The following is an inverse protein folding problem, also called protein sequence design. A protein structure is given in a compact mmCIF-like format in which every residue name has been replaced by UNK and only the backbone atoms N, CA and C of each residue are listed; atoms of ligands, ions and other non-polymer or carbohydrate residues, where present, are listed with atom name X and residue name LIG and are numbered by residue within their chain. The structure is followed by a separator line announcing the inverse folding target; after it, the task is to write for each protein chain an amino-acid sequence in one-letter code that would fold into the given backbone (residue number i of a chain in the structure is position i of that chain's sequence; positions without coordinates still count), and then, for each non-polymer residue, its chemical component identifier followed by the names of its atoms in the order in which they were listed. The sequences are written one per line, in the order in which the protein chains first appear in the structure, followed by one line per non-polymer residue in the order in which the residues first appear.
data_IF_561973836774
#
_entry.id   IF_561973836774
#
_cell.length_a   1.000
_cell.length_b   1.000
_cell.length_c   1.000
_cell.angle_alpha   90.00
_cell.angle_beta   90.00
_cell.angle_gamma   90.00
#
_symmetry.space_group_name_H-M   'P 1'
#
loop_
_entity.id
_entity.type
_entity.pdbx_description
1 polymer ?
#
# COMPACT_ATOMS: atom_id res chain seq x y z
N UNK A 1 -15.00 -10.18 13.60
CA UNK A 1 -13.51 -10.36 13.92
C UNK A 1 -12.82 -10.80 12.90
N UNK A 2 -12.44 -11.53 12.20
CA UNK A 2 -11.58 -11.89 10.75
C UNK A 2 -11.17 -11.23 10.27
N UNK A 3 -12.03 -10.07 9.84
CA UNK A 3 -11.55 -8.88 8.98
C UNK A 3 -10.59 -8.25 9.65
N UNK A 4 -10.72 -7.30 11.06
CA UNK A 4 -10.22 -6.97 11.88
C UNK A 4 -8.56 -7.50 11.92
N UNK A 5 -8.24 -8.41 12.06
CA UNK A 5 -7.09 -9.50 11.52
C UNK A 5 -6.03 -9.24 10.53
N UNK A 6 -7.28 -8.73 9.63
CA UNK A 6 -6.52 -8.74 7.98
C UNK A 6 -5.71 -6.88 7.82
N UNK A 7 -6.83 -6.30 8.12
CA UNK A 7 -6.10 -4.49 8.66
C UNK A 7 -5.14 -4.77 9.32
N UNK A 8 -5.50 -5.43 10.48
CA UNK A 8 -4.00 -5.16 11.31
C UNK A 8 -2.39 -5.75 11.07
N UNK A 9 -2.69 -6.18 9.94
CA UNK A 9 -1.24 -6.95 9.50
C UNK A 9 -1.05 -6.22 8.37
N UNK A 10 -1.56 -5.08 7.43
CA UNK A 10 -1.28 -4.27 6.84
C UNK A 10 -0.08 -3.37 6.82
N UNK A 11 -0.86 -2.77 8.39
CA UNK A 11 -0.12 -1.31 8.88
C UNK A 11 1.59 -2.02 9.74
N UNK A 12 1.74 -3.35 10.30
CA UNK A 12 2.68 -3.87 10.31
C UNK A 12 3.46 -4.24 9.55
N UNK A 13 2.93 -4.81 8.45
CA UNK A 13 4.04 -5.13 7.58
C UNK A 13 4.46 -4.32 6.62
N UNK A 14 3.75 -2.67 5.98
CA UNK A 14 4.31 -1.91 5.58
C UNK A 14 5.69 -0.78 6.67
N UNK A 15 5.20 -0.46 7.93
CA UNK A 15 6.22 -0.34 8.79
C UNK A 15 7.47 -1.24 8.38
N UNK A 16 7.69 -2.42 8.70
CA UNK A 16 8.36 -3.04 8.28
C UNK A 16 9.34 -3.34 7.06
N UNK A 17 8.95 -3.07 6.11
CA UNK A 17 9.06 -2.97 5.12
C UNK A 17 9.84 -1.58 4.28
N UNK A 18 8.93 -0.36 5.00
CA UNK A 18 9.45 0.92 5.13
C UNK A 18 10.88 0.51 6.23
N UNK A 19 11.26 0.16 7.23
CA UNK A 19 12.14 -0.04 8.05
C UNK A 19 13.23 -0.55 7.27
N UNK A 20 12.94 -1.72 6.60
CA UNK A 20 13.87 -2.51 6.08
C UNK A 20 14.56 -1.67 5.08
N UNK A 21 13.71 -0.89 3.96
CA UNK A 21 14.14 0.16 2.76
C UNK A 21 15.16 1.25 3.39
N UNK A 22 14.47 1.56 4.53
CA UNK A 22 15.55 2.71 5.39
C UNK A 22 17.13 2.29 5.84
N UNK A 23 16.64 0.74 6.43
CA UNK A 23 17.80 0.51 6.65
C UNK A 23 18.98 0.18 5.47
N UNK A 24 18.76 -0.72 4.59
CA UNK A 24 19.15 -0.82 3.44
C UNK A 24 20.08 0.27 2.60
N UNK A 25 19.04 1.45 2.77
CA UNK A 25 19.33 3.09 2.16
C UNK A 25 20.45 2.96 3.08
N UNK A 26 20.39 3.46 3.93
CA UNK A 26 21.38 3.90 5.02
C UNK A 26 22.45 3.30 5.19
N UNK A 27 22.22 1.61 5.41
CA UNK A 27 23.66 0.69 5.46
C UNK A 27 24.44 1.12 4.55
N UNK A 28 23.27 0.78 3.14
CA UNK A 28 24.45 0.72 1.42
C UNK A 28 24.84 2.23 1.17
N UNK A 29 24.18 3.04 1.52
CA UNK A 29 24.23 4.18 0.84
C UNK A 29 25.62 5.13 1.67
N UNK A 30 25.82 4.54 3.07
CA UNK A 30 26.98 4.91 4.59
C UNK A 30 28.34 4.27 3.66
N UNK A 31 28.07 3.02 3.08
CA UNK A 31 28.85 1.94 2.53
C UNK A 31 29.86 2.71 1.30
N UNK A 32 28.53 3.52 0.45
CA UNK A 32 29.10 4.21 -0.83
C UNK A 32 29.85 4.91 -0.28
N UNK A 33 29.48 6.14 0.84
CA UNK A 33 30.08 7.39 1.19
C UNK A 33 30.96 7.35 1.40
N UNK A 34 31.60 6.27 2.13
CA UNK A 34 32.76 5.87 2.96
C UNK A 34 33.55 5.66 1.42
N UNK A 35 33.28 4.64 0.57
CA UNK A 35 34.17 4.74 -0.74
C UNK A 35 34.60 6.23 -1.68
N UNK A 36 33.44 7.22 -1.28
CA UNK A 36 33.75 8.41 -1.91
C UNK A 36 32.96 7.93 -3.63
N UNK A 37 32.29 6.84 -3.62
CA UNK A 37 31.16 7.42 -4.54
C UNK A 37 30.12 7.91 -4.54
N UNK A 38 29.51 8.41 -3.42
CA UNK A 38 28.38 9.16 -3.37
C UNK A 38 28.52 10.30 -2.13
N UNK A 39 27.93 11.63 -1.91
CA UNK A 39 28.62 12.63 -1.00
C UNK A 39 27.19 12.37 0.00
N UNK A 40 27.73 12.89 1.32
CA UNK A 40 26.54 12.78 2.35
C UNK A 40 25.11 13.42 2.18
N UNK A 41 25.29 14.81 0.92
CA UNK A 41 24.31 15.28 0.45
C UNK A 41 23.62 14.24 -0.25
N UNK A 42 23.94 13.50 -1.30
CA UNK A 42 23.33 12.68 -1.98
C UNK A 42 22.59 11.48 -1.07
N UNK A 43 23.61 10.99 -0.28
CA UNK A 43 22.53 10.17 0.68
C UNK A 43 21.29 10.65 1.20
N UNK A 44 21.12 12.19 2.00
CA UNK A 44 20.48 12.69 2.95
C UNK A 44 19.08 12.89 1.41
N UNK A 45 19.76 13.77 0.55
CA UNK A 45 18.74 13.33 -0.49
C UNK A 45 17.43 12.35 -0.62
N UNK A 46 18.74 11.13 -0.67
CA UNK A 46 17.55 9.74 -1.12
C UNK A 46 16.87 9.77 -0.01
N UNK A 47 17.22 9.61 1.46
CA UNK A 47 16.09 9.51 2.42
C UNK A 47 14.94 10.30 2.15
N UNK A 48 15.45 11.39 2.03
CA UNK A 48 14.30 12.12 1.80
C UNK A 48 13.38 12.05 0.78
N UNK A 49 13.81 11.22 -0.47
CA UNK A 49 12.71 11.14 -1.35
C UNK A 49 12.14 9.70 -1.18
N UNK A 50 12.86 8.84 -0.41
CA UNK A 50 12.69 7.79 -0.10
C UNK A 50 10.98 7.88 0.81
N UNK A 51 11.33 8.97 1.42
CA UNK A 51 10.45 9.01 2.98
C UNK A 51 9.08 10.04 1.91
N UNK A 52 9.16 11.01 1.02
CA UNK A 52 8.54 11.38 0.08
C UNK A 52 7.49 10.58 -0.66
N UNK A 53 7.96 9.07 -0.94
CA UNK A 53 7.53 8.11 -1.85
C UNK A 53 6.58 6.99 -1.11
N UNK A 54 7.00 7.17 0.25
CA UNK A 54 6.15 6.28 1.39
C UNK A 54 4.60 6.96 1.23
N UNK A 55 3.94 8.13 1.07
CA UNK A 55 2.63 8.37 1.13
C UNK A 55 2.21 7.94 -0.13
N UNK A 56 2.56 8.74 -1.39
CA UNK A 56 2.01 8.05 -2.88
C UNK A 56 1.90 6.75 -2.74
N UNK A 57 2.40 5.68 -2.60
CA UNK A 57 2.54 4.48 -2.08
C UNK A 57 1.35 3.95 -1.88
N UNK A 58 1.00 4.41 -0.51
CA UNK A 58 0.46 3.95 0.80
C UNK A 58 -1.28 4.58 -0.31
N UNK A 59 -1.34 5.73 -0.27
CA UNK A 59 -2.35 6.32 -1.44
C UNK A 59 -2.77 5.31 -2.80
N UNK A 60 -1.93 4.84 -3.75
CA UNK A 60 -2.02 3.87 -4.86
C UNK A 60 -2.55 2.41 -4.10
N UNK A 61 -2.30 2.18 -3.04
CA UNK A 61 -2.65 0.97 -2.59
C UNK A 61 -4.25 1.17 -1.93
N UNK A 62 -4.42 2.07 -1.55
CA UNK A 62 -5.83 2.28 -1.43
C UNK A 62 -6.53 2.86 -2.00
N UNK A 63 -6.25 3.13 -3.38
CA UNK A 63 -7.19 3.01 -4.36
C UNK A 63 -7.67 2.18 -4.91
N UNK A 64 -5.99 1.17 -5.14
CA UNK A 64 -6.39 -0.28 -5.33
C UNK A 64 -7.60 -1.52 -4.69
N UNK A 65 -7.29 -0.95 -3.43
CA UNK A 65 -8.80 -1.54 -2.58
C UNK A 65 -10.00 -1.08 -2.51
N UNK A 66 -9.93 0.62 -2.79
CA UNK A 66 -11.26 0.74 -3.21
C UNK A 66 -11.91 0.32 -4.36
N UNK A 67 -10.61 0.33 -5.91
CA UNK A 67 -11.44 -0.47 -7.12
C UNK A 67 -12.30 -1.92 -6.79
N UNK A 68 -11.43 -2.63 -6.06
CA UNK A 68 -12.14 -3.93 -5.69
C UNK A 68 -12.89 -3.83 -5.61
N UNK A 69 -13.66 -3.06 -4.06
CA UNK A 69 -14.34 -3.16 -3.30
C UNK A 69 -15.33 -3.04 -3.98
N UNK A 70 -15.39 -2.00 -5.13
CA UNK A 70 -16.07 -1.22 -5.82
C UNK A 70 -16.54 -1.91 -7.08
N UNK A 71 -15.88 -2.79 -7.73
CA UNK A 71 -16.24 -4.10 -8.20
C UNK A 71 -16.83 -5.35 -8.10
N UNK A 72 -16.72 -5.77 -6.68
CA UNK A 72 -17.59 -6.79 -6.11
C UNK A 72 -18.79 -6.09 -5.85
N UNK A 73 -19.02 -4.99 -5.23
CA UNK A 73 -20.16 -3.96 -5.02
C UNK A 73 -20.91 -3.87 -6.56
N UNK A 74 -20.46 -3.56 -7.50
CA UNK A 74 -21.61 -3.66 -8.87
C UNK A 74 -21.62 -5.06 -9.05
N UNK A 75 -21.03 -6.36 -8.75
CA UNK A 75 -21.14 -7.22 -9.20
C UNK A 75 -22.65 -8.07 -8.59
N UNK A 76 -22.67 -7.57 -7.18
CA UNK A 76 -23.79 -7.82 -6.27
C UNK A 76 -24.96 -7.19 -6.53
N UNK A 77 -24.86 -5.61 -7.07
CA UNK A 77 -25.71 -4.96 -7.46
C UNK A 77 -26.45 -5.48 -8.80
N UNK A 78 -25.27 -6.01 -9.51
CA UNK A 78 -26.16 -6.30 -10.95
C UNK A 78 -26.64 -8.26 -10.53
N UNK A 79 -26.57 -8.94 -9.80
CA UNK A 79 -27.16 -10.27 -9.45
C UNK A 79 -28.36 -9.78 -8.74
N UNK A 80 -28.89 -9.04 -7.87
CA UNK A 80 -30.23 -8.23 -7.15
C UNK A 80 -30.77 -7.78 -8.14
N UNK A 81 -29.99 -7.12 -9.38
CA UNK A 81 -31.12 -6.21 -10.41
C UNK A 81 -31.83 -7.83 -11.08
N UNK A 82 -31.00 -8.53 -11.64
CA UNK A 82 -31.17 -9.50 -12.65
C UNK A 82 -31.54 -10.70 -12.03
N UNK A 83 -32.26 -10.47 -10.06
CA UNK A 83 -33.06 -11.21 -9.62
C UNK A 83 -34.18 -11.05 -10.09
N UNK A 84 -35.18 -12.19 -10.89
CA UNK A 84 -36.46 -11.72 -10.61
C UNK A 84 -37.53 -11.45 -10.08
N UNK A 85 -38.54 -10.91 -9.55
CA UNK A 85 -39.07 -10.50 -8.71
C UNK A 85 -39.85 -11.74 -8.27
N UNK A 86 -39.93 -12.17 -6.85
CA UNK A 86 -40.27 -13.25 -6.60
C UNK A 86 -41.55 -13.09 -6.02
N UNK A 87 -42.62 -11.64 -6.03
CA UNK A 87 -43.71 -11.39 -5.67
C UNK A 87 -44.80 -11.63 -7.42
N UNK A 88 -45.13 -13.10 -7.39
CA UNK A 88 -45.87 -13.57 -7.97
C UNK A 88 -47.58 -12.90 -6.84
N UNK A 89 -47.96 -11.62 -7.56
CA UNK A 89 -49.31 -11.23 -6.93
C UNK A 89 -50.29 -12.18 -6.88
N UNK A 90 -50.91 -12.76 -5.99
CA UNK A 90 -52.02 -13.04 -6.20
C UNK A 90 -53.40 -11.72 -5.90
#
# INVERSE_FOLDING_TARGET
MRVARIDARFDPTIYIAIGTANLLAIGGGSWMVLQGSMTLGQLTSFVMYLGLMIWPMLALAWMFNIVERGSAAYSRIRTMLEEAPAVQRR
#
